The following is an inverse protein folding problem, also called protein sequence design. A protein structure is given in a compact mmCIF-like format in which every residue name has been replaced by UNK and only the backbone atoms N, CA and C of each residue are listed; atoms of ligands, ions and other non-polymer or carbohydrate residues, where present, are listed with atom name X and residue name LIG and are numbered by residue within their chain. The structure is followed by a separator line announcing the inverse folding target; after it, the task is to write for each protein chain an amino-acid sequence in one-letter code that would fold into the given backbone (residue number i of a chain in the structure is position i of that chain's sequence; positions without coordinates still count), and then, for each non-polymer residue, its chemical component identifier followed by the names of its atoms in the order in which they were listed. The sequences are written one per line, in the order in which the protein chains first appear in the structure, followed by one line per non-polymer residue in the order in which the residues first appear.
data_IF_161625328923
#
_entry.id   IF_161625328923
#
_cell.length_a   1.000
_cell.length_b   1.000
_cell.length_c   1.000
_cell.angle_alpha   90.00
_cell.angle_beta   90.00
_cell.angle_gamma   90.00
#
_symmetry.space_group_name_H-M   'P 1'
#
loop_
_entity.id
_entity.type
_entity.pdbx_description
1 polymer ?
#
# COMPACT_ATOMS: atom_id res chain seq x y z
N UNK A 1 -10.55 -9.03 30.22
CA UNK A 1 -8.84 -9.71 29.29
C UNK A 1 -9.34 -11.17 28.22
N UNK A 2 -9.69 -10.73 27.15
CA UNK A 2 -9.83 -12.16 25.88
C UNK A 2 -8.63 -11.81 24.50
N UNK A 3 -7.62 -13.16 25.15
CA UNK A 3 -6.98 -13.25 23.84
C UNK A 3 -7.43 -13.42 22.88
N UNK A 4 -6.79 -12.98 21.52
CA UNK A 4 -7.07 -13.52 20.21
C UNK A 4 -5.51 -13.92 19.97
N UNK A 5 -5.86 -15.90 19.08
CA UNK A 5 -5.06 -16.62 18.81
C UNK A 5 -4.96 -16.03 17.63
N UNK A 6 -3.93 -16.02 16.61
CA UNK A 6 -4.30 -16.12 14.95
C UNK A 6 -3.29 -17.68 15.04
N UNK A 7 -3.85 -18.19 14.35
CA UNK A 7 -3.05 -19.94 14.16
C UNK A 7 -2.79 -19.55 12.44
N UNK A 8 -1.62 -19.63 11.91
CA UNK A 8 -0.81 -19.37 10.85
C UNK A 8 -0.55 -21.00 10.50
N UNK A 9 -0.86 -21.87 9.58
CA UNK A 9 -0.32 -22.99 9.61
C UNK A 9 0.73 -22.57 8.35
N UNK A 10 1.72 -23.89 7.77
CA UNK A 10 2.74 -23.33 7.05
C UNK A 10 2.30 -24.59 5.60
N UNK A 11 2.74 -23.41 4.14
CA UNK A 11 2.58 -24.67 3.20
C UNK A 11 3.58 -23.73 2.30
N UNK A 12 5.06 -23.79 1.87
CA UNK A 12 5.43 -24.48 0.95
C UNK A 12 6.18 -23.95 -0.37
N UNK A 13 6.96 -23.65 -0.71
CA UNK A 13 7.59 -23.73 -2.08
C UNK A 13 9.31 -22.65 -2.61
N UNK A 14 9.97 -22.83 -1.90
CA UNK A 14 11.00 -22.44 -4.03
C UNK A 14 12.11 -21.94 -3.10
N UNK A 15 12.98 -21.68 -2.00
CA UNK A 15 14.63 -20.98 -1.96
C UNK A 15 15.04 -21.46 -3.44
N UNK A 16 15.01 -19.79 -4.16
CA UNK A 16 16.27 -19.47 -4.91
C UNK A 16 17.65 -19.63 -4.98
N UNK A 17 18.31 -20.79 -4.92
CA UNK A 17 19.66 -20.62 -4.29
C UNK A 17 20.50 -19.47 -4.92
N UNK A 18 21.42 -18.30 -4.10
CA UNK A 18 22.21 -17.66 -4.56
C UNK A 18 23.64 -18.51 -4.95
N UNK A 19 23.96 -18.73 -6.42
CA UNK A 19 25.57 -19.00 -6.91
C UNK A 19 26.51 -17.76 -6.85
N UNK A 20 27.16 -18.37 -6.45
CA UNK A 20 28.54 -17.16 -6.40
C UNK A 20 29.01 -16.84 -7.75
N UNK A 21 29.57 -15.42 -7.57
CA UNK A 21 30.03 -14.75 -8.72
C UNK A 21 31.34 -14.89 -8.71
N UNK A 22 31.78 -15.52 -10.12
CA UNK A 22 33.13 -15.80 -10.24
C UNK A 22 33.83 -14.32 -11.13
N UNK A 23 34.66 -13.82 -10.95
CA UNK A 23 35.36 -12.99 -11.94
C UNK A 23 35.84 -13.76 -13.57
N UNK A 24 35.34 -12.76 -14.73
CA UNK A 24 35.56 -13.36 -15.83
C UNK A 24 35.47 -12.54 -17.21
N UNK A 25 36.24 -11.71 -18.18
CA UNK A 25 36.76 -10.69 -18.77
C UNK A 25 35.96 -11.30 -20.30
N UNK A 26 35.64 -11.13 -21.09
CA UNK A 26 35.48 -10.81 -22.43
C UNK A 26 34.67 -11.55 -23.42
N UNK A 27 33.67 -10.51 -24.28
CA UNK A 27 33.42 -10.99 -26.01
C UNK A 27 31.83 -10.46 -26.27
N UNK A 28 32.05 -9.55 -26.76
CA UNK A 28 31.02 -9.02 -28.06
C UNK A 28 29.48 -10.46 -28.30
N UNK A 29 28.16 -9.47 -28.58
CA UNK A 29 27.13 -10.01 -29.29
C UNK A 29 26.31 -10.79 -28.22
N UNK A 30 24.86 -9.84 -27.93
CA UNK A 30 23.68 -10.21 -27.24
C UNK A 30 23.17 -9.19 -27.11
N UNK A 31 22.28 -9.54 -28.11
CA UNK A 31 21.16 -8.18 -28.03
C UNK A 31 20.30 -7.55 -26.90
N UNK A 32 20.30 -6.06 -26.68
CA UNK A 32 19.81 -5.17 -26.08
C UNK A 32 18.42 -5.72 -26.00
N UNK A 33 17.83 -6.27 -24.90
CA UNK A 33 16.00 -6.79 -24.75
C UNK A 33 15.44 -5.01 -24.84
N UNK A 34 14.70 -4.96 -25.62
CA UNK A 34 13.98 -3.86 -25.77
C UNK A 34 13.45 -3.26 -24.73
N UNK A 35 13.22 -2.15 -24.35
CA UNK A 35 11.88 -1.94 -23.55
C UNK A 35 10.69 -2.40 -23.60
N UNK A 36 10.40 -3.00 -23.08
CA UNK A 36 8.86 -3.69 -22.79
C UNK A 36 7.80 -2.48 -22.75
N UNK A 37 6.95 -2.02 -23.28
CA UNK A 37 6.25 -0.95 -23.17
C UNK A 37 5.15 -1.17 -22.48
N UNK A 38 5.56 -0.85 -21.03
CA UNK A 38 4.46 -1.41 -20.03
C UNK A 38 3.22 -0.69 -20.20
N UNK A 39 2.25 -2.01 -20.70
CA UNK A 39 0.46 -1.45 -20.50
C UNK A 39 0.41 -0.67 -19.29
N UNK A 40 -0.36 0.04 -19.13
CA UNK A 40 -1.35 0.40 -18.29
C UNK A 40 -1.23 -1.07 -17.31
N UNK A 41 -1.37 -1.17 -16.30
CA UNK A 41 -2.02 -1.81 -15.71
C UNK A 41 -3.61 -1.80 -14.75
N UNK A 42 -4.33 -2.61 -15.06
CA UNK A 42 -5.52 -2.96 -15.02
C UNK A 42 -5.73 -2.50 -13.57
N UNK A 43 -6.81 -1.13 -13.45
CA UNK A 43 -7.16 -1.18 -11.92
C UNK A 43 -7.63 -2.13 -11.00
N UNK A 44 -7.58 -2.11 -9.87
CA UNK A 44 -7.57 -2.67 -9.11
C UNK A 44 -6.90 -2.60 -7.56
N UNK A 45 -8.31 -3.68 -6.42
CA UNK A 45 -8.39 -2.77 -4.82
C UNK A 45 -7.60 -3.73 -3.89
N UNK A 46 -7.01 -5.21 -4.35
CA UNK A 46 -6.55 -5.60 -3.63
C UNK A 46 -5.10 -5.66 -2.79
N UNK A 47 -4.17 -5.26 -3.82
CA UNK A 47 -2.75 -5.63 -3.83
C UNK A 47 -2.24 -3.83 -4.06
N UNK A 48 -1.12 -3.42 -3.71
CA UNK A 48 -0.42 -1.89 -4.13
C UNK A 48 0.25 -2.41 -5.42
N UNK A 49 0.17 -1.65 -6.68
CA UNK A 49 0.54 -1.95 -7.91
C UNK A 49 1.91 -1.04 -7.56
N UNK A 50 2.89 -1.22 -8.17
CA UNK A 50 4.38 -0.73 -8.64
C UNK A 50 4.25 -0.04 -9.36
N UNK A 51 4.08 1.42 -9.42
CA UNK A 51 4.24 2.59 -10.57
C UNK A 51 6.21 2.51 -10.92
N UNK A 52 6.79 3.13 -9.75
CA UNK A 52 8.06 3.44 -9.93
C UNK A 52 8.93 2.41 -8.36
N UNK A 53 9.93 2.16 -8.41
CA UNK A 53 10.74 1.86 -7.21
C UNK A 53 10.01 1.89 -5.84
N UNK A 54 10.12 3.06 -5.37
CA UNK A 54 9.48 3.13 -4.12
C UNK A 54 8.01 3.93 -4.24
N UNK A 55 7.61 3.98 -5.20
CA UNK A 55 5.97 4.44 -5.89
C UNK A 55 5.12 3.44 -5.50
N UNK A 56 4.18 3.11 -5.14
CA UNK A 56 3.13 2.03 -5.24
C UNK A 56 1.63 2.85 -5.13
N UNK A 57 0.68 2.14 -6.03
CA UNK A 57 -0.32 2.70 -5.74
C UNK A 57 -1.70 2.02 -5.51
N UNK A 58 -2.39 2.45 -4.41
CA UNK A 58 -3.46 1.55 -3.71
C UNK A 58 -4.49 2.34 -4.24
N UNK A 59 -5.97 1.48 -4.76
CA UNK A 59 -7.25 2.14 -5.61
C UNK A 59 -8.03 1.76 -4.26
N UNK A 60 -8.71 2.14 -3.88
CA UNK A 60 -10.06 2.21 -2.90
C UNK A 60 -11.23 1.63 -3.79
N UNK A 61 -11.80 0.78 -3.28
CA UNK A 61 -13.20 0.35 -4.05
C UNK A 61 -13.80 1.16 -3.87
N UNK A 62 -14.09 2.79 -3.82
CA UNK A 62 -15.23 3.52 -4.24
C UNK A 62 -15.08 4.39 -5.26
N UNK A 63 -15.51 3.02 -6.53
CA UNK A 63 -16.15 3.94 -7.90
C UNK A 63 -17.03 4.85 -8.12
N UNK A 64 -16.90 6.22 -8.78
CA UNK A 64 -17.79 6.97 -9.38
C UNK A 64 -17.50 7.78 -10.25
N UNK A 65 -18.33 9.20 -10.52
CA UNK A 65 -18.45 9.31 -11.46
C UNK A 65 -16.69 10.56 -11.25
N UNK A 66 -16.33 11.03 -9.62
CA UNK A 66 -15.66 11.92 -9.34
C UNK A 66 -14.47 11.17 -8.73
N UNK A 67 -13.88 9.68 -8.55
CA UNK A 67 -12.90 9.42 -8.21
C UNK A 67 -12.75 8.05 -9.32
N UNK A 68 -13.28 8.01 -10.56
CA UNK A 68 -13.19 6.69 -11.29
C UNK A 68 -12.81 5.67 -11.09
N UNK A 69 -12.40 4.80 -11.37
CA UNK A 69 -12.12 3.61 -10.64
C UNK A 69 -11.92 3.64 -9.17
N UNK A 70 -11.91 4.25 -8.56
CA UNK A 70 -11.50 4.78 -7.23
C UNK A 70 -10.63 5.45 -6.23
N UNK A 71 -10.60 6.02 -5.01
CA UNK A 71 -9.12 7.00 -4.95
C UNK A 71 -8.06 6.36 -4.65
N UNK A 72 -6.76 7.19 -5.20
CA UNK A 72 -5.42 6.48 -5.23
C UNK A 72 -4.82 6.79 -4.13
N UNK A 73 -4.53 5.79 -3.11
CA UNK A 73 -3.98 6.41 -2.43
C UNK A 73 -2.97 5.87 -2.45
N UNK A 74 -1.39 6.22 -1.85
CA UNK A 74 0.02 6.37 -2.86
C UNK A 74 0.86 6.14 -1.69
N UNK A 75 1.41 4.96 -1.48
CA UNK A 75 2.86 4.20 -0.78
C UNK A 75 3.54 4.68 -0.93
N UNK A 76 4.91 5.37 -0.49
CA UNK A 76 6.29 5.94 -0.68
C UNK A 76 7.47 5.55 -0.06
N UNK A 77 8.12 4.64 -0.20
CA UNK A 77 8.97 4.09 0.67
C UNK A 77 9.68 2.72 0.18
N UNK A 78 10.06 1.78 1.36
CA UNK A 78 10.49 1.10 1.28
C UNK A 78 10.85 0.49 3.14
N UNK A 79 11.29 -0.66 3.30
CA UNK A 79 11.46 -1.35 4.60
C UNK A 79 12.53 -0.71 5.73
N UNK A 80 13.36 -0.37 4.22
CA UNK A 80 14.83 0.16 5.37
C UNK A 80 14.24 1.63 5.62
N UNK A 81 13.46 2.15 4.97
CA UNK A 81 13.60 3.68 5.80
C UNK A 81 12.15 4.06 6.18
N UNK A 82 10.96 3.02 5.92
CA UNK A 82 10.07 3.19 6.70
C UNK A 82 8.89 4.02 5.35
N UNK A 83 7.49 3.98 5.86
CA UNK A 83 6.62 4.43 4.50
C UNK A 83 6.20 5.96 4.73
N UNK A 84 5.59 6.98 3.95
CA UNK A 84 4.73 7.68 3.47
C UNK A 84 3.69 6.96 2.78
N UNK A 85 2.19 7.34 3.36
CA UNK A 85 1.11 7.54 2.46
C UNK A 85 0.77 8.57 2.15
N UNK A 86 -0.46 8.36 1.18
CA UNK A 86 -0.63 10.05 0.72
C UNK A 86 -2.38 9.41 0.39
N UNK A 87 -2.94 10.57 1.04
CA UNK A 87 -4.45 10.14 0.58
C UNK A 87 -4.89 8.42 1.12
N UNK A 88 -5.20 8.23 2.57
CA UNK A 88 -5.11 7.61 2.78
C UNK A 88 -6.63 6.73 2.67
N UNK A 89 -7.59 6.92 1.93
CA UNK A 89 -9.22 6.77 1.84
C UNK A 89 -9.97 6.98 2.23
N UNK A 90 -10.93 6.57 2.04
CA UNK A 90 -12.42 6.91 2.24
C UNK A 90 -12.40 6.30 3.53
N UNK A 91 -13.67 6.85 4.83
CA UNK A 91 -14.11 6.01 5.36
C UNK A 91 -15.54 6.14 4.91
N UNK A 92 -16.25 4.61 5.44
CA UNK A 92 -17.49 4.75 4.84
C UNK A 92 -18.27 4.81 6.05
N UNK A 93 -19.16 6.35 6.35
CA UNK A 93 -19.83 6.66 7.24
C UNK A 93 -21.33 6.14 7.19
N UNK A 94 -22.09 5.23 6.06
CA UNK A 94 -22.77 5.18 5.71
C UNK A 94 -23.30 3.33 6.54
N UNK A 95 -24.46 3.29 6.71
CA UNK A 95 -24.55 1.71 7.18
C UNK A 95 -24.45 0.53 6.01
N UNK A 96 -24.10 1.31 4.60
CA UNK A 96 -23.86 -0.08 3.88
C UNK A 96 -22.49 -1.20 4.35
N UNK A 97 -22.90 -1.88 4.93
CA UNK A 97 -21.89 -3.02 5.39
C UNK A 97 -20.79 -3.68 4.14
N UNK A 98 -21.45 -3.57 3.57
CA UNK A 98 -20.25 -3.84 2.11
C UNK A 98 -19.22 -3.07 2.21
N UNK A 99 -19.62 -0.89 1.89
CA UNK A 99 -18.62 -0.39 1.50
C UNK A 99 -17.52 -0.46 3.11
N UNK A 100 -18.47 -0.08 4.00
CA UNK A 100 -17.63 -0.18 5.45
C UNK A 100 -16.65 -1.60 5.62
N UNK A 101 -16.84 -2.56 4.76
CA UNK A 101 -15.77 -4.07 4.98
C UNK A 101 -14.64 -3.58 3.90
N UNK A 102 -14.80 -2.79 2.65
CA UNK A 102 -14.44 -2.52 1.18
C UNK A 102 -13.12 -1.20 2.39
N UNK A 103 -13.94 -0.47 3.04
CA UNK A 103 -12.97 0.50 3.32
C UNK A 103 -11.64 0.19 4.63
N UNK A 104 -12.15 -0.42 5.55
CA UNK A 104 -11.58 -1.44 6.24
C UNK A 104 -10.56 -2.56 5.72
N UNK A 105 -10.73 -3.54 4.87
CA UNK A 105 -10.05 -3.81 4.16
C UNK A 105 -8.88 -2.49 3.64
N UNK A 106 -8.84 -1.84 2.85
CA UNK A 106 -8.16 -0.98 2.60
C UNK A 106 -7.33 -0.42 3.23
N UNK A 107 -6.90 -0.07 5.08
CA UNK A 107 -6.43 0.44 5.58
C UNK A 107 -5.77 -1.12 6.36
N UNK A 108 -6.59 -2.59 6.05
CA UNK A 108 -5.08 -3.63 6.32
C UNK A 108 -4.33 -3.70 4.80
N UNK A 109 -4.61 -3.36 3.80
CA UNK A 109 -4.06 -4.03 2.75
C UNK A 109 -2.49 -2.65 2.80
N UNK A 110 -3.04 -1.43 3.15
CA UNK A 110 -1.91 -0.33 3.64
C UNK A 110 -1.05 -0.86 4.51
N UNK A 111 -1.29 -1.28 5.83
CA UNK A 111 -0.75 -1.53 7.08
C UNK A 111 0.47 -3.13 6.56
N UNK A 112 -0.55 -3.52 5.76
CA UNK A 112 0.45 -4.96 5.35
C UNK A 112 1.73 -4.95 4.58
N UNK A 113 1.36 -4.15 3.52
CA UNK A 113 2.68 -3.64 2.57
C UNK A 113 3.27 -2.84 3.12
N UNK A 114 3.07 -2.09 4.15
CA UNK A 114 3.87 -1.10 5.02
C UNK A 114 4.83 -1.78 6.53
N UNK A 115 4.38 -3.12 6.57
CA UNK A 115 4.73 -4.12 7.66
C UNK A 115 4.46 -2.78 8.75
N UNK A 116 3.44 -1.99 8.79
CA UNK A 116 3.05 -1.05 10.03
C UNK A 116 4.20 0.14 10.14
N UNK A 117 5.45 0.36 9.54
CA UNK A 117 6.02 1.26 9.28
C UNK A 117 5.54 2.21 8.53
N UNK A 118 4.36 3.12 9.05
CA UNK A 118 4.03 4.04 8.26
C UNK A 118 4.46 5.31 9.60
N UNK A 119 4.81 6.21 8.84
CA UNK A 119 6.11 7.18 9.42
C UNK A 119 5.45 8.63 9.52
N UNK A 120 4.65 8.88 8.38
CA UNK A 120 3.96 10.20 7.86
C UNK A 120 2.31 9.81 6.66
N UNK A 121 1.70 10.17 6.87
CA UNK A 121 0.34 10.33 6.64
C UNK A 121 0.03 11.29 5.80
N UNK A 122 -0.22 12.01 4.62
CA UNK A 122 -0.36 13.03 3.85
C UNK A 122 -1.28 12.99 3.20
N UNK A 123 -2.57 14.26 3.60
CA UNK A 123 -3.67 14.41 2.74
C UNK A 123 -3.60 15.39 2.28
N UNK A 124 -4.11 15.42 0.70
CA UNK A 124 -3.56 16.21 0.06
C UNK A 124 -4.84 17.46 0.11
N UNK A 125 -6.13 17.07 0.73
CA UNK A 125 -7.30 17.97 0.87
C UNK A 125 -8.51 17.19 1.67
N UNK A 126 -9.04 18.16 1.94
CA UNK A 126 -10.11 17.44 2.66
C UNK A 126 -11.43 16.59 2.19
N UNK A 127 -11.51 16.35 1.44
CA UNK A 127 -12.76 15.78 0.78
C UNK A 127 -12.93 14.13 1.06
N UNK A 128 -14.16 13.64 0.98
CA UNK A 128 -14.26 12.67 1.88
C UNK A 128 -14.17 11.38 1.43
N UNK A 129 -13.42 11.54 -0.07
CA UNK A 129 -13.06 10.21 -0.35
C UNK A 129 -11.57 10.31 -0.86
N UNK A 130 -10.99 11.28 0.08
CA UNK A 130 -8.91 11.16 0.11
C UNK A 130 -8.70 10.97 1.83
N UNK A 131 -8.92 11.67 2.69
CA UNK A 131 -8.36 12.04 4.02
C UNK A 131 -9.21 11.34 5.16
N UNK A 132 -10.60 11.03 5.04
CA UNK A 132 -11.43 10.42 6.51
C UNK A 132 -10.38 9.05 7.32
N UNK A 133 -9.67 8.50 6.09
CA UNK A 133 -8.78 6.82 6.54
C UNK A 133 -7.40 7.38 7.21
N UNK A 134 -7.53 8.68 7.60
CA UNK A 134 -5.99 9.58 8.49
C UNK A 134 -5.74 9.21 9.57
N UNK A 135 -6.68 9.62 10.12
CA UNK A 135 -7.07 8.59 12.46
C UNK A 135 -7.07 7.27 11.97
N UNK A 136 -8.16 6.62 11.49
CA UNK A 136 -7.98 5.64 11.61
C UNK A 136 -7.22 4.58 11.48
N UNK A 137 -5.86 4.51 9.75
CA UNK A 137 -5.11 4.15 10.13
C UNK A 137 -3.76 4.75 10.69
N UNK A 138 -3.66 5.60 11.70
CA UNK A 138 -2.48 6.72 12.60
C UNK A 138 -2.82 5.71 13.60
N UNK A 139 -3.84 5.08 14.33
CA UNK A 139 -4.61 4.31 15.44
C UNK A 139 -4.55 2.60 15.55
N UNK A 140 -4.45 2.11 14.00
CA UNK A 140 -4.12 0.90 13.78
C UNK A 140 -2.29 0.66 13.84
N UNK A 141 -1.76 1.98 12.96
CA UNK A 141 -0.31 2.03 13.48
C UNK A 141 0.32 1.81 14.60
N UNK A 142 -0.61 2.37 15.67
CA UNK A 142 -0.02 2.53 16.64
C UNK A 142 -0.26 1.26 17.44
N UNK A 143 -1.17 0.50 17.58
CA UNK A 143 -1.92 -0.53 17.66
C UNK A 143 -1.20 -1.72 17.26
N UNK A 144 -0.55 -1.60 16.16
CA UNK A 144 0.53 -2.58 15.78
C UNK A 144 2.15 -2.57 17.09
N UNK A 145 2.09 -1.13 17.60
CA UNK A 145 3.50 -1.42 18.91
C UNK A 145 4.46 -0.35 17.94
N UNK A 146 3.97 0.26 16.61
CA UNK A 146 5.24 1.30 15.99
C UNK A 146 4.92 2.78 16.31
N UNK A 147 5.87 3.49 16.38
CA UNK A 147 5.36 4.83 16.47
C UNK A 147 4.38 5.78 15.71
N UNK A 148 3.65 6.11 16.66
CA UNK A 148 2.23 7.10 16.06
C UNK A 148 2.54 8.10 14.80
N UNK A 149 2.14 7.79 13.63
CA UNK A 149 2.75 8.54 12.51
C UNK A 149 2.13 10.14 12.68
N UNK A 150 3.27 10.89 11.95
CA UNK A 150 2.99 12.53 11.85
C UNK A 150 1.42 12.40 11.00
N UNK A 151 0.49 13.06 11.00
CA UNK A 151 -0.86 13.29 9.94
C UNK A 151 -0.15 14.84 9.75
N UNK A 152 -0.29 15.17 8.35
CA UNK A 152 0.04 16.54 7.98
C UNK A 152 -0.71 16.70 6.14
N UNK A 153 -1.37 18.09 5.97
CA UNK A 153 -1.82 18.85 5.38
C UNK A 153 -3.79 18.83 5.71
N UNK A 154 -4.76 18.88 4.93
CA UNK A 154 -6.12 18.99 5.44
C UNK A 154 -6.62 17.89 5.50
N UNK A 155 -6.55 17.58 6.80
CA UNK A 155 -7.20 15.85 7.16
C UNK A 155 -8.76 16.74 7.21
N UNK A 156 -9.63 15.62 6.62
CA UNK A 156 -11.61 16.06 7.14
C UNK A 156 -11.56 16.02 8.41
N UNK A 157 -12.38 16.97 8.47
CA UNK A 157 -12.83 17.17 10.37
C UNK A 157 -14.09 16.78 10.52
#
# INVERSE_FOLDING_TARGET
MMRAEYLLAPGEGGAAALSPHADGDGGDGGVRSAGQGSARPAWQHERPEALLRHVHRLTAANPSAMTGPGTNTYLIGEAATGYAVIDPGPVDANDAARSQQQHRQHIERILAHTGGDVRYILCTHSHPDHSPAAAPLQAAVAASGRPRPVIAGMASG
#
